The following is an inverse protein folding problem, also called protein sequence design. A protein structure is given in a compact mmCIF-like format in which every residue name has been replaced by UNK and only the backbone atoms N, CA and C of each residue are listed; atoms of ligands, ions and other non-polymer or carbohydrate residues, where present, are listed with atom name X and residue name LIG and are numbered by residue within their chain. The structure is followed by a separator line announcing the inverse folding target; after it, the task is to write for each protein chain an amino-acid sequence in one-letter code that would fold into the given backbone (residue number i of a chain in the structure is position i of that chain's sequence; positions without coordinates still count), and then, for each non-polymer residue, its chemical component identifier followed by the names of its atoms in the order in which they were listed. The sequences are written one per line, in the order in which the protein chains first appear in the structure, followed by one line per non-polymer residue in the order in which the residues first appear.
data_IF_756147742013
#
_entry.id   IF_756147742013
#
_cell.length_a   1.000
_cell.length_b   1.000
_cell.length_c   1.000
_cell.angle_alpha   90.00
_cell.angle_beta   90.00
_cell.angle_gamma   90.00
#
_symmetry.space_group_name_H-M   'P 1'
#
loop_
_entity.id
_entity.type
_entity.pdbx_description
1 polymer ?
#
# COMPACT_ATOMS: atom_id res chain seq x y z
N UNK A 1 -38.54 23.79 -4.16
CA UNK A 1 -38.43 24.23 -5.95
C UNK A 1 -38.01 25.49 -6.02
N UNK A 2 -36.90 25.38 -6.85
CA UNK A 2 -36.00 24.35 -7.43
C UNK A 2 -34.47 25.27 -7.19
N UNK A 3 -33.45 24.06 -6.85
CA UNK A 3 -33.22 22.87 -6.68
C UNK A 3 -33.47 22.29 -8.80
N UNK A 4 -32.29 23.02 -9.19
CA UNK A 4 -32.19 22.10 -10.52
C UNK A 4 -31.11 23.24 -11.71
N UNK A 5 -30.29 22.56 -12.22
CA UNK A 5 -29.26 23.14 -12.90
C UNK A 5 -27.95 23.80 -12.50
N UNK A 6 -27.02 23.56 -12.30
CA UNK A 6 -25.57 22.11 -12.74
C UNK A 6 -25.11 23.46 -13.31
N UNK A 7 -23.72 23.50 -13.54
CA UNK A 7 -22.36 22.15 -12.71
C UNK A 7 -22.55 21.01 -13.02
N UNK A 8 -22.20 20.76 -14.45
CA UNK A 8 -21.06 18.84 -14.38
C UNK A 8 -21.09 19.25 -16.01
N UNK A 9 -20.17 18.33 -16.94
CA UNK A 9 -18.68 17.64 -16.59
C UNK A 9 -17.86 17.84 -17.61
N UNK A 10 -16.51 16.96 -17.55
CA UNK A 10 -15.97 15.01 -17.14
C UNK A 10 -14.96 15.35 -17.33
N UNK A 11 -14.48 14.54 -16.01
CA UNK A 11 -13.66 13.86 -15.41
C UNK A 11 -13.28 13.86 -14.04
N UNK A 12 -14.78 13.57 -13.13
CA UNK A 12 -14.96 13.56 -12.29
C UNK A 12 -16.02 12.17 -11.72
N UNK A 13 -15.81 11.33 -12.63
CA UNK A 13 -16.00 9.94 -12.75
C UNK A 13 -15.11 8.68 -12.75
N UNK A 14 -15.57 7.65 -11.85
CA UNK A 14 -14.07 6.72 -11.61
C UNK A 14 -13.41 7.14 -10.79
N UNK A 15 -13.97 7.57 -9.21
CA UNK A 15 -13.40 6.18 -8.00
C UNK A 15 -14.41 6.58 -7.36
N UNK A 16 -14.85 5.34 -6.85
CA UNK A 16 -16.36 5.19 -5.64
C UNK A 16 -17.47 5.46 -6.71
N UNK A 17 -18.39 4.27 -6.44
CA UNK A 17 -19.80 4.23 -7.10
C UNK A 17 -20.96 4.85 -6.54
N UNK A 18 -21.28 5.82 -7.80
CA UNK A 18 -22.97 6.11 -7.82
C UNK A 18 -23.57 7.52 -8.12
N UNK A 19 -24.08 7.35 -9.66
CA UNK A 19 -25.27 8.29 -10.38
C UNK A 19 -25.21 9.72 -9.79
N UNK A 20 -25.53 10.61 -11.09
CA UNK A 20 -26.22 11.04 -11.73
C UNK A 20 -26.33 11.83 -12.83
N UNK A 21 -27.20 11.96 -13.90
CA UNK A 21 -26.86 12.80 -15.15
C UNK A 21 -26.98 14.25 -14.92
N UNK A 22 -26.28 14.76 -16.02
CA UNK A 22 -26.19 16.38 -15.84
C UNK A 22 -25.75 16.76 -17.47
N UNK A 23 -26.93 18.23 -17.76
CA UNK A 23 -26.09 18.38 -19.20
C UNK A 23 -26.26 20.37 -18.99
N UNK A 24 -25.44 20.50 -19.76
CA UNK A 24 -24.56 21.74 -19.85
C UNK A 24 -25.08 22.76 -20.35
N UNK A 25 -24.44 24.55 -20.01
CA UNK A 25 -24.69 25.81 -20.26
C UNK A 25 -23.37 26.58 -20.26
N UNK A 26 -23.37 27.55 -21.25
CA UNK A 26 -22.42 28.50 -21.60
C UNK A 26 -21.76 29.25 -20.63
N UNK A 27 -20.43 29.70 -21.20
CA UNK A 27 -19.99 31.29 -19.95
C UNK A 27 -19.95 32.85 -20.70
N UNK A 28 -20.04 33.22 -19.71
CA UNK A 28 -19.71 34.79 -19.58
C UNK A 28 -18.46 35.39 -20.02
N UNK A 29 -18.90 36.60 -20.75
CA UNK A 29 -17.26 37.53 -20.71
C UNK A 29 -17.22 38.51 -20.02
N UNK A 30 -16.19 38.87 -19.51
CA UNK A 30 -15.91 39.70 -18.68
C UNK A 30 -14.49 41.09 -19.25
N UNK A 31 -14.85 42.33 -19.30
CA UNK A 31 -13.53 43.19 -20.59
C UNK A 31 -12.97 44.35 -19.38
N UNK A 32 -11.82 44.76 -19.37
CA UNK A 32 -11.49 45.75 -18.94
C UNK A 32 -10.33 46.41 -20.08
N UNK A 33 -10.56 47.91 -19.60
CA UNK A 33 -9.24 48.79 -20.34
C UNK A 33 -7.94 49.60 -19.73
N UNK A 34 -6.67 49.64 -19.89
CA UNK A 34 -5.80 49.98 -19.27
C UNK A 34 -4.66 50.39 -20.66
N UNK A 35 -4.55 51.42 -20.26
CA UNK A 35 -3.66 51.82 -21.65
C UNK A 35 -2.65 53.01 -21.22
N UNK A 36 -1.57 53.07 -22.52
CA UNK A 36 -0.42 54.18 -22.50
C UNK A 36 1.57 53.60 -21.94
N UNK A 37 2.02 53.87 -22.67
CA UNK A 37 3.80 53.83 -22.64
C UNK A 37 4.20 52.46 -23.26
N UNK A 38 4.32 52.11 -24.46
CA UNK A 38 4.87 51.60 -25.12
C UNK A 38 6.36 51.84 -25.01
N UNK A 39 7.03 50.74 -24.31
CA UNK A 39 8.41 50.44 -24.22
C UNK A 39 9.02 49.51 -25.28
N UNK A 40 9.60 49.59 -25.83
CA UNK A 40 10.11 48.35 -27.21
C UNK A 40 10.85 47.21 -26.63
N UNK A 41 11.33 47.21 -25.26
CA UNK A 41 11.61 46.14 -24.21
C UNK A 41 11.08 45.24 -23.56
N UNK A 42 9.64 45.94 -23.41
CA UNK A 42 8.61 45.25 -23.25
C UNK A 42 7.60 44.73 -23.89
N UNK A 43 7.47 45.06 -25.13
CA UNK A 43 6.85 44.56 -26.26
C UNK A 43 6.88 43.03 -26.56
N UNK A 44 8.66 43.03 -26.55
CA UNK A 44 9.11 41.60 -27.26
C UNK A 44 8.99 40.59 -25.61
N UNK A 45 8.81 41.13 -24.41
CA UNK A 45 8.62 40.19 -22.89
C UNK A 45 7.18 39.95 -23.04
N UNK A 46 6.23 40.93 -23.41
CA UNK A 46 4.94 40.49 -23.89
C UNK A 46 4.75 39.80 -24.61
N UNK A 47 5.14 39.78 -26.20
CA UNK A 47 4.76 38.53 -27.27
C UNK A 47 5.47 37.20 -26.80
N UNK A 48 6.92 37.68 -26.30
CA UNK A 48 7.59 36.04 -26.00
C UNK A 48 6.37 35.32 -24.79
N UNK A 49 5.97 35.84 -23.70
CA UNK A 49 5.20 35.42 -22.58
C UNK A 49 3.36 35.03 -23.36
N UNK A 50 3.03 35.42 -24.28
CA UNK A 50 1.58 35.55 -25.40
C UNK A 50 2.18 34.37 -26.25
N UNK A 51 2.94 34.32 -27.10
CA UNK A 51 3.47 32.83 -27.29
C UNK A 51 3.48 31.36 -26.58
N UNK A 52 4.49 31.86 -25.33
CA UNK A 52 4.63 30.33 -24.71
C UNK A 52 3.21 30.25 -24.03
N UNK A 53 2.51 31.10 -23.36
CA UNK A 53 1.60 30.85 -23.47
C UNK A 53 0.13 30.23 -24.48
N UNK A 54 0.29 30.69 -25.11
CA UNK A 54 -0.41 29.44 -26.57
C UNK A 54 -0.02 28.50 -26.46
N UNK A 55 1.49 28.23 -26.77
CA UNK A 55 2.10 27.03 -26.94
C UNK A 55 1.94 26.01 -25.87
N UNK A 56 1.92 26.14 -24.60
CA UNK A 56 1.12 25.61 -23.41
C UNK A 56 -0.56 25.26 -23.90
N UNK A 57 -1.25 26.26 -23.95
CA UNK A 57 -2.72 25.27 -24.14
C UNK A 57 -2.65 24.50 -25.15
N UNK A 58 -1.65 24.91 -26.32
CA UNK A 58 -2.03 23.94 -27.68
C UNK A 58 -1.45 22.44 -27.08
N UNK A 59 -0.08 22.67 -26.61
CA UNK A 59 0.10 21.48 -25.63
C UNK A 59 -0.69 20.43 -25.09
N UNK A 60 -1.35 21.46 -24.08
CA UNK A 60 -2.46 20.61 -22.98
C UNK A 60 -3.90 20.08 -23.92
N UNK A 61 -4.27 20.77 -24.44
CA UNK A 61 -5.36 20.72 -25.34
C UNK A 61 -5.16 19.20 -26.29
N UNK A 62 -3.60 19.03 -27.16
CA UNK A 62 -3.20 18.08 -27.90
C UNK A 62 -3.17 16.72 -26.89
N UNK A 63 -2.50 16.57 -25.80
CA UNK A 63 -2.79 16.08 -24.65
C UNK A 63 -3.95 15.60 -24.39
N UNK A 64 -4.53 16.28 -23.69
CA UNK A 64 -6.43 16.32 -23.67
C UNK A 64 -6.84 15.45 -24.37
N UNK A 65 -7.03 15.48 -25.34
CA UNK A 65 -7.59 14.97 -26.39
C UNK A 65 -7.17 13.54 -26.79
N UNK A 66 -5.61 13.58 -26.43
CA UNK A 66 -4.88 12.17 -26.87
C UNK A 66 -5.38 11.41 -25.62
N UNK A 67 -5.38 11.68 -24.57
CA UNK A 67 -5.93 11.17 -23.36
C UNK A 67 -7.55 10.52 -23.67
N UNK A 68 -8.24 11.04 -23.93
CA UNK A 68 -9.98 11.25 -24.32
C UNK A 68 -9.97 10.29 -25.35
N UNK A 69 -9.13 9.92 -26.46
CA UNK A 69 -8.65 8.75 -27.40
C UNK A 69 -8.09 7.98 -27.06
N UNK A 70 -7.59 7.54 -25.78
CA UNK A 70 -7.30 6.41 -25.28
C UNK A 70 -8.03 5.32 -25.41
N UNK A 71 -8.04 3.72 -25.78
CA UNK A 71 -8.39 2.26 -25.65
C UNK A 71 -7.57 1.28 -24.67
N UNK A 72 -6.68 2.22 -25.27
CA UNK A 72 -5.33 0.79 -23.97
C UNK A 72 -4.30 1.74 -23.76
N UNK A 73 -3.60 1.57 -22.16
CA UNK A 73 -2.26 1.75 -22.37
C UNK A 73 -1.61 0.77 -21.33
N UNK A 74 -0.12 0.60 -22.01
CA UNK A 74 0.63 -0.19 -20.94
C UNK A 74 1.57 0.74 -20.50
N UNK A 75 2.23 0.39 -19.48
CA UNK A 75 3.13 1.30 -18.50
C UNK A 75 4.71 0.60 -17.79
N UNK A 76 5.93 0.58 -18.19
CA UNK A 76 6.90 -0.02 -17.18
C UNK A 76 7.51 1.57 -15.71
N UNK A 77 7.48 0.97 -14.73
CA UNK A 77 7.68 2.04 -13.80
C UNK A 77 8.88 1.37 -13.04
N UNK A 78 9.88 2.01 -12.94
CA UNK A 78 10.55 1.45 -11.92
C UNK A 78 10.28 2.70 -10.50
N UNK A 79 9.93 2.07 -9.26
CA UNK A 79 9.95 2.91 -8.31
C UNK A 79 11.23 2.92 -7.40
N UNK A 80 11.33 3.75 -7.34
CA UNK A 80 13.29 3.35 -5.89
C UNK A 80 12.63 4.34 -4.66
N UNK A 81 12.82 4.03 -3.48
CA UNK A 81 12.75 4.98 -2.03
C UNK A 81 14.16 4.21 -1.05
N UNK A 82 14.63 5.82 -1.25
CA UNK A 82 15.45 5.50 0.01
C UNK A 82 15.23 5.82 1.55
N UNK A 83 15.12 5.08 2.43
CA UNK A 83 15.25 5.24 3.70
C UNK A 83 16.45 4.88 4.66
N UNK A 84 16.71 5.75 5.09
CA UNK A 84 18.29 5.86 6.28
C UNK A 84 18.93 4.35 5.23
N UNK A 85 19.24 5.33 4.28
CA UNK A 85 20.84 4.85 3.24
C UNK A 85 20.38 3.14 2.61
N UNK A 86 18.98 2.87 3.30
CA UNK A 86 18.89 1.55 2.68
C UNK A 86 18.08 1.90 1.49
N UNK A 87 18.37 1.07 0.33
CA UNK A 87 17.26 1.34 -0.94
C UNK A 87 15.87 0.09 -1.50
N UNK A 88 14.82 0.45 -1.27
CA UNK A 88 13.90 -0.28 -1.70
C UNK A 88 12.96 0.16 -3.28
N UNK A 89 12.84 -1.45 -3.77
CA UNK A 89 12.47 -1.08 -5.38
C UNK A 89 11.29 -2.00 -6.00
N UNK A 90 10.32 -0.96 -6.85
CA UNK A 90 9.71 -2.29 -7.65
C UNK A 90 9.54 -1.85 -8.72
N UNK A 91 9.88 -2.86 -9.13
CA UNK A 91 9.23 -2.86 -10.06
C UNK A 91 8.20 -3.40 -10.93
N UNK A 92 6.75 -2.01 -11.46
CA UNK A 92 5.33 -2.35 -11.69
C UNK A 92 5.45 -2.45 -13.09
N UNK A 93 4.74 -3.32 -13.29
CA UNK A 93 4.33 -3.56 -14.70
C UNK A 93 2.87 -3.08 -14.81
N UNK A 94 1.98 -2.12 -15.22
CA UNK A 94 0.73 -1.98 -15.29
C UNK A 94 0.26 -2.04 -16.98
N UNK A 95 -1.18 -2.38 -16.91
CA UNK A 95 -2.04 -2.56 -18.67
C UNK A 95 -3.34 -2.10 -17.93
N UNK A 96 -3.71 -0.67 -18.91
CA UNK A 96 -5.28 -0.45 -18.31
C UNK A 96 -6.27 0.14 -19.57
N UNK A 97 -7.30 -0.31 -19.58
CA UNK A 97 -8.29 -0.28 -20.50
C UNK A 97 -8.99 0.84 -20.16
N UNK A 98 -9.40 1.41 -21.32
CA UNK A 98 -10.16 3.12 -21.22
C UNK A 98 -11.40 2.85 -22.47
N UNK A 99 -12.24 3.72 -22.28
CA UNK A 99 -13.76 3.66 -23.11
C UNK A 99 -13.72 5.36 -22.62
N UNK A 100 -13.88 6.45 -23.95
CA UNK A 100 -14.80 7.58 -23.88
C UNK A 100 -13.76 8.42 -23.01
N UNK A 101 -12.02 8.20 -22.49
CA UNK A 101 -11.79 8.55 -21.20
C UNK A 101 -11.43 8.47 -19.77
N UNK A 102 -12.61 7.08 -19.62
CA UNK A 102 -12.84 6.50 -18.40
C UNK A 102 -12.28 5.06 -18.56
N UNK A 103 -11.36 4.72 -17.44
CA UNK A 103 -10.69 3.59 -16.89
C UNK A 103 -11.67 2.51 -16.63
N UNK A 104 -11.57 1.55 -17.63
CA UNK A 104 -12.61 0.54 -17.55
C UNK A 104 -11.90 -1.14 -16.64
N UNK A 105 -11.42 -1.13 -16.49
CA UNK A 105 -10.39 -2.11 -15.56
C UNK A 105 -8.97 -1.76 -16.09
N UNK A 106 -8.20 -2.81 -14.70
CA UNK A 106 -6.57 -2.81 -15.23
C UNK A 106 -6.09 -3.91 -14.69
N UNK A 107 -4.74 -4.64 -15.16
CA UNK A 107 -3.41 -5.27 -14.55
C UNK A 107 -2.51 -4.83 -14.17
N UNK A 108 -2.10 -5.10 -12.74
CA UNK A 108 -0.83 -4.32 -12.53
C UNK A 108 0.40 -5.49 -11.96
N UNK A 109 0.99 -5.60 -12.15
CA UNK A 109 2.35 -6.68 -11.87
C UNK A 109 3.38 -5.94 -11.01
N UNK A 110 3.57 -5.73 -9.43
CA UNK A 110 4.68 -5.74 -8.70
C UNK A 110 5.48 -6.54 -8.97
N UNK A 111 6.99 -6.68 -9.56
CA UNK A 111 8.27 -7.40 -8.48
C UNK A 111 9.30 -6.60 -8.00
N UNK A 112 8.73 -6.50 -6.16
CA UNK A 112 9.75 -6.10 -5.36
C UNK A 112 11.00 -6.35 -4.64
N UNK A 113 11.86 -5.88 -5.04
CA UNK A 113 13.50 -6.08 -4.77
C UNK A 113 13.90 -6.22 -3.63
N UNK A 114 13.64 -6.64 -2.30
CA UNK A 114 14.35 -6.50 -0.88
C UNK A 114 15.41 -7.78 -1.10
N UNK A 115 16.45 -6.98 -0.66
CA UNK A 115 18.06 -7.75 -0.23
C UNK A 115 18.23 -8.82 -1.47
N UNK A 116 17.59 -10.09 -1.03
CA UNK A 116 17.81 -11.01 -1.97
C UNK A 116 16.89 -11.93 -2.21
N UNK A 117 15.55 -11.42 -1.69
CA UNK A 117 14.65 -12.01 -2.13
C UNK A 117 13.28 -11.04 -3.05
N UNK A 118 12.43 -11.51 -4.09
CA UNK A 118 11.61 -10.95 -5.14
C UNK A 118 10.41 -11.16 -4.09
N UNK A 119 9.80 -10.17 -4.27
CA UNK A 119 7.72 -10.62 -3.76
C UNK A 119 7.77 -10.24 -4.93
N UNK A 120 6.16 -11.28 -5.78
CA UNK A 120 5.28 -10.52 -6.57
C UNK A 120 3.72 -10.41 -6.16
N UNK A 121 3.45 -8.91 -6.36
CA UNK A 121 2.35 -8.57 -6.30
C UNK A 121 1.31 -8.74 -7.42
N UNK A 122 0.24 -8.89 -7.08
CA UNK A 122 -0.88 -8.80 -8.83
C UNK A 122 -2.26 -8.01 -8.13
N UNK A 123 -2.54 -7.09 -9.00
CA UNK A 123 -3.82 -6.26 -8.82
C UNK A 123 -4.24 -6.32 -10.00
N UNK A 124 -5.60 -6.46 -9.63
CA UNK A 124 -6.51 -6.76 -10.90
C UNK A 124 -8.37 -6.39 -10.46
N UNK A 125 -8.37 -4.85 -11.49
CA UNK A 125 -9.71 -4.29 -11.52
C UNK A 125 -10.98 -4.47 -12.80
N UNK A 126 -12.39 -5.13 -12.57
CA UNK A 126 -12.87 -5.25 -13.44
C UNK A 126 -14.21 -4.02 -13.75
N UNK A 127 -13.60 -2.74 -13.38
CA UNK A 127 -14.52 -1.82 -13.38
C UNK A 127 -15.73 -1.85 -12.14
N UNK A 128 -15.77 -3.02 -11.21
CA UNK A 128 -16.73 -3.48 -10.71
C UNK A 128 -16.38 -3.80 -9.41
N UNK A 129 -15.51 -4.55 -9.43
CA UNK A 129 -14.47 -5.58 -8.27
C UNK A 129 -12.62 -5.81 -8.61
N UNK A 130 -12.61 -6.13 -7.01
CA UNK A 130 -11.12 -5.75 -7.18
C UNK A 130 -10.75 -7.04 -7.09
N UNK A 131 -9.80 -7.39 -7.19
CA UNK A 131 -8.98 -8.58 -6.96
C UNK A 131 -7.26 -8.78 -6.49
N UNK A 132 -6.77 -9.26 -5.63
CA UNK A 132 -5.63 -9.06 -5.26
C UNK A 132 -4.77 -10.77 -4.91
N UNK A 133 -3.53 -10.38 -5.30
CA UNK A 133 -2.70 -12.01 -5.34
C UNK A 133 -1.30 -11.47 -5.10
N UNK A 134 -1.00 -12.42 -3.88
CA UNK A 134 0.47 -12.48 -3.25
C UNK A 134 1.04 -13.32 -4.20
N UNK A 135 2.31 -13.35 -4.24
CA UNK A 135 3.07 -14.60 -5.08
C UNK A 135 2.59 -15.76 -6.20
N UNK A 136 2.67 -16.99 -5.42
CA UNK A 136 2.45 -18.20 -5.80
C UNK A 136 0.51 -18.42 -5.52
N UNK A 137 -0.34 -17.22 -4.77
CA UNK A 137 -1.57 -17.52 -3.58
C UNK A 137 -2.70 -17.99 -5.04
N UNK A 138 -3.64 -18.33 -4.76
CA UNK A 138 -4.88 -17.45 -5.44
C UNK A 138 -5.14 -16.49 -4.99
N UNK A 139 -6.42 -16.13 -6.17
CA UNK A 139 -6.89 -14.59 -6.19
C UNK A 139 -8.13 -14.39 -5.47
N UNK A 140 -7.33 -12.96 -4.69
CA UNK A 140 -8.63 -12.75 -3.56
C UNK A 140 -9.35 -11.89 -3.53
N UNK A 141 -10.80 -11.74 -3.78
CA UNK A 141 -11.20 -11.04 -3.61
C UNK A 141 -11.82 -9.65 -2.68
N UNK A 142 -10.93 -8.61 -3.09
CA UNK A 142 -11.13 -7.69 -1.68
C UNK A 142 -12.05 -6.59 -1.91
N UNK A 143 -12.73 -6.03 -0.42
CA UNK A 143 -13.67 -4.98 -0.42
C UNK A 143 -13.38 -4.08 0.53
N UNK A 144 -13.22 -3.01 0.15
CA UNK A 144 -12.89 -1.66 1.32
C UNK A 144 -11.71 -0.84 0.73
N UNK A 145 -11.29 0.02 2.02
CA UNK A 145 -10.23 0.85 1.20
C UNK A 145 -9.30 0.24 1.42
N UNK A 146 -8.20 -0.30 -0.41
CA UNK A 146 -7.13 -1.16 -0.39
C UNK A 146 -5.97 -0.17 -0.72
N UNK A 147 -5.04 -0.98 -0.26
CA UNK A 147 -3.31 0.06 -1.69
C UNK A 147 -3.81 0.41 -2.73
N UNK A 148 -3.78 1.40 -3.27
CA UNK A 148 -4.17 1.86 -4.27
C UNK A 148 -2.87 1.64 -5.68
N UNK A 149 -2.24 1.64 -6.83
CA UNK A 149 -1.49 1.38 -7.52
C UNK A 149 -1.30 3.02 -8.58
N UNK A 150 -0.23 2.67 -9.37
CA UNK A 150 0.38 3.62 -10.12
C UNK A 150 -0.34 3.84 -11.66
N UNK A 151 -1.63 3.92 -11.55
CA UNK A 151 -1.91 4.10 -12.88
C UNK A 151 -1.76 5.26 -13.73
N UNK A 152 -1.99 5.88 -14.80
CA UNK A 152 -1.22 6.25 -15.83
C UNK A 152 -2.06 7.67 -15.41
N UNK A 153 -3.88 7.29 -15.33
CA UNK A 153 -4.52 8.57 -15.04
C UNK A 153 -3.88 9.36 -13.83
N UNK A 154 -2.95 8.52 -12.59
CA UNK A 154 -2.50 8.84 -11.51
C UNK A 154 -1.54 9.85 -11.92
N UNK A 155 -0.62 9.32 -12.77
CA UNK A 155 0.66 10.14 -13.33
C UNK A 155 0.03 11.57 -13.79
N UNK A 156 -0.92 11.25 -14.58
CA UNK A 156 -1.49 12.29 -15.86
C UNK A 156 -2.39 13.48 -14.14
N UNK A 157 -3.20 13.09 -13.66
CA UNK A 157 -3.18 14.40 -12.16
C UNK A 157 -2.28 15.30 -12.05
N UNK A 158 -0.99 14.64 -11.61
CA UNK A 158 -0.22 15.74 -11.47
C UNK A 158 0.18 16.50 -12.91
N UNK A 159 -0.10 16.16 -14.27
CA UNK A 159 0.41 16.99 -15.09
C UNK A 159 -0.78 18.48 -15.08
N UNK A 160 -2.13 17.69 -15.20
CA UNK A 160 -3.03 18.69 -15.38
C UNK A 160 -4.00 19.62 -13.69
N UNK A 161 -4.10 18.92 -12.42
CA UNK A 161 -4.64 19.56 -11.78
C UNK A 161 -3.35 20.28 -11.10
N UNK A 162 -4.09 21.46 -10.11
CA UNK A 162 -3.51 22.37 -9.40
C UNK A 162 -2.91 23.38 -10.31
N UNK A 163 -2.38 24.59 -9.42
CA UNK A 163 -2.19 25.67 -9.72
C UNK A 163 -0.90 26.10 -10.60
N UNK A 164 -0.04 24.81 -10.43
CA UNK A 164 1.73 25.32 -10.79
C UNK A 164 1.61 25.50 -12.39
N UNK A 165 3.06 26.16 -12.83
CA UNK A 165 3.56 26.26 -13.45
C UNK A 165 4.09 25.50 -14.81
N UNK A 166 3.88 25.06 -16.05
CA UNK A 166 4.49 23.93 -17.01
C UNK A 166 5.73 24.90 -17.23
N UNK A 167 7.06 24.17 -17.12
CA UNK A 167 8.24 24.86 -17.84
C UNK A 167 8.66 24.38 -18.99
N UNK A 168 8.87 24.87 -20.34
CA UNK A 168 8.49 23.87 -21.19
C UNK A 168 10.19 23.79 -21.96
N UNK A 169 10.71 22.51 -22.30
CA UNK A 169 11.95 22.69 -22.92
C UNK A 169 11.79 21.93 -24.20
N UNK A 170 12.42 22.36 -25.44
CA UNK A 170 11.91 21.70 -26.20
C UNK A 170 12.74 21.26 -26.97
N UNK A 171 12.77 20.58 -28.00
CA UNK A 171 13.72 19.56 -28.33
C UNK A 171 12.90 19.03 -30.64
N UNK A 172 13.69 18.62 -30.88
CA UNK A 172 13.13 18.91 -32.62
C UNK A 172 11.85 17.68 -32.86
N UNK A 173 11.34 16.73 -32.20
CA UNK A 173 10.12 16.11 -32.05
C UNK A 173 9.73 16.11 -30.65
N UNK A 174 10.06 16.36 -29.70
CA UNK A 174 9.43 16.09 -28.26
C UNK A 174 9.30 17.39 -27.30
N UNK A 175 8.80 17.97 -26.26
CA UNK A 175 8.68 18.81 -25.34
C UNK A 175 9.04 18.31 -24.26
N UNK A 176 9.30 18.48 -23.41
CA UNK A 176 10.00 18.15 -22.19
C UNK A 176 9.26 19.13 -21.30
N UNK A 177 7.85 18.79 -20.52
CA UNK A 177 7.17 19.51 -18.93
C UNK A 177 7.92 19.44 -18.38
N UNK A 178 8.20 19.98 -17.37
CA UNK A 178 9.29 20.21 -16.12
C UNK A 178 7.61 20.78 -15.08
N UNK A 179 7.78 20.37 -14.18
CA UNK A 179 6.86 21.06 -12.89
C UNK A 179 7.18 20.73 -11.64
N UNK A 180 6.68 21.93 -10.86
CA UNK A 180 7.02 21.39 -9.40
C UNK A 180 5.19 21.42 -9.21
N UNK A 181 5.45 20.41 -8.19
CA UNK A 181 4.18 20.44 -7.49
C UNK A 181 4.10 21.31 -6.25
N UNK A 182 3.50 22.09 -5.81
CA UNK A 182 3.06 23.03 -4.45
C UNK A 182 1.89 22.81 -4.28
N UNK A 183 0.60 22.81 -5.18
CA UNK A 183 -0.51 22.26 -4.38
C UNK A 183 -0.99 21.39 -3.34
N UNK A 184 -1.52 21.22 -2.44
CA UNK A 184 -1.06 20.66 -0.90
C UNK A 184 -2.24 19.70 -1.06
N UNK A 185 -3.34 19.36 -1.57
CA UNK A 185 -4.60 18.66 -2.36
C UNK A 185 -3.55 17.47 -3.01
N UNK A 186 -2.83 17.48 -4.04
CA UNK A 186 -1.56 16.82 -4.72
C UNK A 186 -0.63 15.73 -3.65
N UNK A 187 -0.63 17.24 -2.80
CA UNK A 187 0.71 16.76 -2.09
C UNK A 187 0.62 15.81 -1.10
N UNK A 188 -0.90 15.68 -0.50
CA UNK A 188 -1.63 15.10 0.88
C UNK A 188 -1.68 13.37 0.40
N UNK A 189 -2.20 13.68 -0.88
CA UNK A 189 -2.55 12.17 -1.55
C UNK A 189 -1.52 11.45 -2.47
N UNK A 190 -0.37 11.73 -2.41
CA UNK A 190 0.36 11.40 -2.84
C UNK A 190 1.52 10.10 -2.27
N UNK A 191 1.46 9.63 -1.09
CA UNK A 191 1.34 8.53 -0.26
C UNK A 191 0.40 7.47 -0.63
N UNK A 192 -0.83 7.81 -0.82
CA UNK A 192 -1.42 6.65 -0.80
C UNK A 192 -2.19 6.46 -2.67
N UNK A 193 -1.97 7.44 -3.38
CA UNK A 193 -1.73 7.38 -5.26
C UNK A 193 -0.45 6.27 -5.30
N UNK A 194 1.08 6.76 -4.94
CA UNK A 194 2.32 6.14 -5.32
C UNK A 194 2.43 5.19 -4.10
N UNK A 195 1.12 4.95 -3.35
CA UNK A 195 1.27 3.50 -2.98
C UNK A 195 2.87 3.11 -1.52
N UNK A 196 3.25 3.94 -1.28
CA UNK A 196 4.41 4.00 -0.70
C UNK A 196 4.66 3.05 0.24
N UNK A 197 5.92 2.38 0.66
CA UNK A 197 6.21 1.64 1.55
C UNK A 197 6.67 1.69 2.95
N UNK A 198 6.33 2.85 3.32
CA UNK A 198 6.56 3.13 4.91
C UNK A 198 4.77 3.76 5.25
N UNK A 199 4.94 4.01 6.21
CA UNK A 199 3.95 4.16 7.67
C UNK A 199 4.57 5.82 7.66
N UNK A 200 3.82 6.96 7.15
CA UNK A 200 4.16 8.66 7.51
C UNK A 200 2.68 8.76 8.22
N UNK A 201 3.48 10.09 9.18
CA UNK A 201 2.59 10.26 10.12
C UNK A 201 1.67 11.80 9.53
N UNK A 202 0.05 12.16 9.48
CA UNK A 202 -0.65 12.96 9.18
C UNK A 202 0.35 14.54 9.33
N UNK A 203 1.11 14.61 9.97
CA UNK A 203 1.69 16.47 9.65
C UNK A 203 3.23 16.03 8.68
N UNK A 204 3.19 14.59 7.81
CA UNK A 204 4.31 15.13 6.94
C UNK A 204 4.12 16.21 5.85
N UNK A 205 5.71 16.21 5.46
CA UNK A 205 6.22 17.25 4.52
C UNK A 205 6.87 16.75 3.33
N UNK A 206 6.04 16.98 2.28
CA UNK A 206 6.10 16.80 0.85
C UNK A 206 6.68 17.96 -0.36
N UNK A 207 7.87 17.37 -0.45
CA UNK A 207 8.11 18.47 -1.76
C UNK A 207 8.23 17.68 -3.07
N UNK A 208 7.67 17.65 -4.37
CA UNK A 208 7.60 17.56 -5.32
C UNK A 208 8.32 17.61 -7.04
N UNK A 209 8.62 17.24 -8.03
CA UNK A 209 8.39 17.62 -9.15
C UNK A 209 8.38 16.31 -10.02
N UNK A 210 8.04 16.73 -11.08
CA UNK A 210 7.40 15.95 -12.13
C UNK A 210 7.91 16.38 -13.66
N UNK A 211 8.17 15.08 -14.28
CA UNK A 211 8.49 15.55 -15.63
C UNK A 211 8.42 14.44 -16.48
N UNK A 212 7.71 15.32 -17.78
CA UNK A 212 7.04 14.57 -18.73
C UNK A 212 7.67 14.97 -19.78
N UNK A 213 7.85 13.88 -21.07
CA UNK A 213 8.13 13.83 -22.40
C UNK A 213 6.94 13.52 -23.26
N UNK A 214 6.62 14.37 -23.76
CA UNK A 214 5.74 14.66 -24.97
C UNK A 214 6.26 14.80 -26.19
N UNK A 215 5.39 13.48 -26.91
CA UNK A 215 5.11 14.10 -28.54
C UNK A 215 4.66 15.21 -29.23
N UNK A 216 4.84 16.24 -30.11
CA UNK A 216 5.00 17.27 -30.43
C UNK A 216 3.49 17.17 -31.64
N UNK A 217 3.58 16.17 -31.78
CA UNK A 217 2.73 15.92 -33.16
C UNK A 217 1.21 15.17 -33.07
N UNK A 218 1.38 14.64 -31.66
CA UNK A 218 0.12 13.20 -31.61
C UNK A 218 -0.23 13.77 -29.66
N UNK A 219 0.60 14.25 -28.82
CA UNK A 219 0.22 14.44 -27.34
C UNK A 219 0.85 12.80 -26.44
N UNK A 220 1.40 12.31 -26.87
CA UNK A 220 1.68 10.89 -26.38
C UNK A 220 2.75 11.03 -25.55
N UNK A 221 2.55 11.01 -24.30
CA UNK A 221 3.35 11.04 -23.14
C UNK A 221 3.96 9.80 -23.09
N UNK A 222 5.35 9.75 -23.63
CA UNK A 222 6.01 8.36 -23.87
C UNK A 222 6.97 8.59 -22.30
N UNK A 223 7.51 9.22 -21.52
CA UNK A 223 8.20 9.02 -20.42
C UNK A 223 7.63 9.75 -19.54
N UNK A 224 7.91 9.41 -18.11
CA UNK A 224 7.87 10.36 -17.04
C UNK A 224 8.33 10.12 -15.93
N UNK A 225 9.14 11.15 -15.53
CA UNK A 225 9.69 10.87 -13.88
C UNK A 225 9.26 11.60 -12.68
N UNK A 226 8.89 11.80 -11.49
CA UNK A 226 8.72 12.07 -10.13
C UNK A 226 9.78 11.77 -9.45
N UNK A 227 10.17 12.76 -8.50
CA UNK A 227 10.59 12.95 -7.78
C UNK A 227 9.93 13.08 -6.72
N UNK A 228 10.12 12.73 -4.96
CA UNK A 228 9.57 13.37 -3.77
C UNK A 228 10.39 13.22 -2.79
N UNK A 229 10.67 14.61 -1.81
CA UNK A 229 11.33 14.33 -1.20
C UNK A 229 10.43 14.49 0.67
N UNK A 230 10.22 13.89 1.26
CA UNK A 230 9.21 12.86 2.39
C UNK A 230 10.11 13.75 3.54
N UNK A 231 9.54 14.59 4.61
CA UNK A 231 10.27 14.68 5.39
C UNK A 231 9.05 14.40 6.55
N UNK A 232 9.07 13.27 7.18
CA UNK A 232 8.54 12.80 8.37
C UNK A 232 9.24 12.53 9.50
N UNK A 233 8.08 13.34 10.91
CA UNK A 233 9.08 12.74 11.99
C UNK A 233 10.65 13.01 11.89
N UNK A 234 11.56 12.64 12.35
CA UNK A 234 12.56 13.05 12.61
C UNK A 234 13.64 11.80 11.56
N UNK A 235 12.66 12.02 10.14
CA UNK A 235 13.25 10.80 9.16
C UNK A 235 13.23 11.33 8.04
N UNK A 236 13.91 11.36 6.68
CA UNK A 236 13.44 12.14 5.75
C UNK A 236 14.08 11.05 4.61
N UNK A 237 13.06 10.67 3.83
CA UNK A 237 12.86 9.57 2.74
C UNK A 237 12.62 10.45 1.43
N UNK A 238 13.43 9.48 0.34
CA UNK A 238 13.41 9.84 -0.85
C UNK A 238 12.62 8.69 -1.94
N UNK A 239 11.87 9.00 -2.91
CA UNK A 239 11.22 8.63 -3.64
C UNK A 239 11.62 8.89 -4.84
N UNK A 240 11.71 8.48 -6.14
CA UNK A 240 11.47 8.13 -7.41
C UNK A 240 10.69 7.30 -8.17
N UNK A 241 9.98 7.57 -9.07
CA UNK A 241 9.19 7.33 -9.51
C UNK A 241 9.52 7.29 -11.54
N UNK A 242 10.32 6.59 -12.12
CA UNK A 242 10.48 6.45 -13.48
C UNK A 242 9.67 5.63 -14.15
N UNK A 243 8.63 6.17 -15.67
CA UNK A 243 7.92 5.20 -16.27
C UNK A 243 8.21 5.69 -17.49
N UNK A 244 8.25 4.31 -18.50
CA UNK A 244 7.77 4.52 -19.74
C UNK A 244 6.61 4.10 -20.06
N UNK A 245 6.08 4.76 -21.21
CA UNK A 245 4.72 4.85 -21.35
C UNK A 245 4.34 3.99 -22.97
N UNK A 246 3.33 3.56 -23.14
CA UNK A 246 3.01 2.62 -24.67
C UNK A 246 1.67 3.20 -24.59
N UNK A 247 1.17 4.12 -25.47
CA UNK A 247 -0.46 4.42 -25.61
C UNK A 247 -0.11 3.80 -26.99
N UNK A 248 -0.14 2.87 -27.38
CA UNK A 248 -0.42 2.15 -28.51
C UNK A 248 -0.06 0.26 -28.01
N UNK A 249 -0.66 0.13 -26.97
CA UNK A 249 -0.82 -0.82 -26.40
C UNK A 249 -1.61 -2.25 -26.83
N UNK A 250 -1.11 -3.15 -26.92
CA UNK A 250 -1.98 -4.51 -27.62
C UNK A 250 -1.66 -5.57 -25.88
N UNK A 251 -2.58 -5.66 -25.48
CA UNK A 251 -2.52 -6.82 -24.86
C UNK A 251 -4.07 -7.67 -25.35
N UNK A 252 -4.32 -9.02 -24.64
CA UNK A 252 -5.72 -9.64 -24.84
C UNK A 252 -6.09 -8.80 -23.15
N UNK A 253 -7.40 -9.20 -23.55
CA UNK A 253 -8.22 -9.43 -22.26
C UNK A 253 -8.29 -10.21 -21.22
N UNK A 254 -8.01 -9.37 -20.00
CA UNK A 254 -7.30 -10.36 -19.09
C UNK A 254 -8.10 -11.66 -17.90
N UNK A 255 -7.70 -12.36 -17.88
CA UNK A 255 -8.51 -13.53 -17.92
C UNK A 255 -7.39 -14.16 -15.94
N UNK A 256 -8.18 -13.48 -15.08
CA UNK A 256 -8.16 -14.40 -13.80
C UNK A 256 -8.92 -15.38 -14.01
N UNK A 257 -7.97 -16.64 -13.07
CA UNK A 257 -8.64 -17.77 -12.73
C UNK A 257 -8.79 -17.65 -11.03
N UNK A 258 -10.53 -16.85 -10.96
CA UNK A 258 -10.83 -17.10 -9.21
C UNK A 258 -11.38 -18.11 -8.57
N UNK A 259 -11.51 -19.25 -9.36
CA UNK A 259 -11.62 -20.71 -9.33
C UNK A 259 -10.55 -21.27 -8.52
N UNK A 260 -9.29 -20.72 -9.16
CA UNK A 260 -7.85 -21.72 -8.94
C UNK A 260 -7.77 -21.99 -7.75
N UNK A 261 -7.90 -23.28 -7.29
CA UNK A 261 -8.11 -23.68 -5.84
C UNK A 261 -6.68 -24.68 -5.71
N UNK A 262 -6.06 -24.70 -5.48
CA UNK A 262 -4.85 -25.90 -5.09
C UNK A 262 -5.34 -27.16 -4.71
N UNK A 263 -4.65 -27.85 -5.42
CA UNK A 263 -5.58 -29.67 -5.61
C UNK A 263 -5.35 -30.19 -3.77
N UNK A 264 -6.43 -30.48 -3.04
CA UNK A 264 -5.67 -30.65 -1.63
C UNK A 264 -5.25 -32.13 -2.02
N UNK A 265 -4.84 -32.83 -2.27
CA UNK A 265 -4.15 -33.89 -2.90
C UNK A 265 -2.78 -34.07 -3.46
N UNK A 266 -1.90 -33.24 -2.45
CA UNK A 266 -0.89 -32.98 -2.63
C UNK A 266 0.16 -33.68 -1.93
N UNK A 267 1.31 -34.31 -1.72
CA UNK A 267 2.17 -34.97 -1.38
C UNK A 267 2.87 -34.14 -0.06
N UNK A 268 3.44 -34.64 1.13
CA UNK A 268 3.67 -33.86 1.90
C UNK A 268 4.84 -33.19 2.18
N UNK A 269 5.76 -33.46 1.18
CA UNK A 269 6.88 -32.79 0.73
C UNK A 269 6.56 -31.32 -0.06
N UNK A 270 5.43 -31.97 -1.19
CA UNK A 270 4.88 -30.24 -2.10
C UNK A 270 4.08 -29.80 -1.14
N UNK A 271 3.30 -30.39 -0.12
CA UNK A 271 2.53 -29.21 0.90
C UNK A 271 3.62 -28.24 1.80
N UNK A 272 4.95 -28.85 2.60
CA UNK A 272 6.28 -28.44 3.07
C UNK A 272 6.30 -27.14 1.68
N UNK A 273 6.70 -27.36 0.40
CA UNK A 273 7.09 -26.36 -0.39
C UNK A 273 6.06 -25.56 -0.71
N UNK A 274 4.76 -25.90 -1.01
CA UNK A 274 3.89 -24.54 -1.18
C UNK A 274 3.64 -23.72 0.78
N UNK A 275 4.04 -24.33 1.05
CA UNK A 275 3.62 -23.54 2.40
C UNK A 275 5.07 -22.56 2.47
N UNK A 276 6.47 -22.85 2.13
CA UNK A 276 7.33 -22.45 2.25
C UNK A 276 7.41 -21.29 1.15
N UNK A 277 6.84 -21.15 -0.47
CA UNK A 277 6.91 -20.40 -1.31
C UNK A 277 5.55 -19.37 -0.57
N UNK A 278 4.28 -19.84 0.00
CA UNK A 278 3.34 -18.97 0.35
C UNK A 278 3.52 -18.11 1.55
N UNK A 279 4.73 -18.32 2.13
CA UNK A 279 5.06 -17.47 3.62
C UNK A 279 6.40 -16.72 3.51
N UNK A 280 6.43 -15.78 3.02
CA UNK A 280 7.82 -14.83 2.54
C UNK A 280 8.54 -14.39 3.90
N UNK A 281 9.39 -14.34 4.48
CA UNK A 281 10.09 -13.78 5.60
C UNK A 281 10.17 -12.25 5.96
N UNK A 282 9.71 -11.62 4.88
CA UNK A 282 9.94 -10.16 3.64
C UNK A 282 8.67 -9.76 3.37
N UNK A 283 8.18 -8.99 4.52
CA UNK A 283 7.28 -8.21 3.81
C UNK A 283 6.85 -6.64 3.78
N UNK A 284 5.98 -5.95 3.36
CA UNK A 284 6.08 -4.45 3.71
C UNK A 284 4.95 -4.32 4.68
N UNK A 285 3.69 -4.80 4.98
CA UNK A 285 3.02 -4.70 6.13
C UNK A 285 1.79 -5.86 6.08
N UNK A 286 1.47 -5.74 7.16
CA UNK A 286 0.05 -7.17 7.62
C UNK A 286 -0.10 -6.14 8.94
N UNK A 287 -1.49 -7.06 8.62
CA UNK A 287 -2.31 -6.93 10.70
C UNK A 287 -2.02 -7.84 11.38
N UNK A 288 -1.87 -7.83 12.25
CA UNK A 288 -1.68 -8.53 13.84
C UNK A 288 -3.13 -8.39 14.46
N UNK A 289 -4.16 -9.73 14.85
CA UNK A 289 -4.60 -9.78 15.80
C UNK A 289 -4.10 -10.57 17.07
N UNK A 290 -3.72 -9.90 18.38
CA UNK A 290 -3.18 -11.13 19.98
C UNK A 290 -4.62 -10.87 20.60
N UNK A 291 -4.92 -11.70 21.12
CA UNK A 291 -5.41 -11.92 22.02
C UNK A 291 -5.47 -12.96 23.08
N UNK A 292 -5.36 -13.11 24.42
CA UNK A 292 -5.10 -13.69 25.24
C UNK A 292 -6.73 -14.08 25.85
N UNK A 293 -6.53 -14.84 26.94
CA UNK A 293 -7.81 -15.26 27.69
C UNK A 293 -8.58 -13.97 28.47
N UNK A 294 -8.02 -12.77 28.37
CA UNK A 294 -8.73 -11.81 29.20
C UNK A 294 -9.55 -11.16 28.30
N UNK A 295 -9.83 -11.72 26.84
CA UNK A 295 -11.45 -10.82 25.99
C UNK A 295 -10.83 -9.99 25.58
N UNK A 296 -9.80 -9.16 25.87
CA UNK A 296 -9.53 -7.87 25.10
C UNK A 296 -8.94 -7.95 23.48
N UNK A 297 -9.02 -7.28 22.26
CA UNK A 297 -8.29 -7.63 21.33
C UNK A 297 -7.35 -6.69 20.99
N UNK A 298 -6.11 -6.70 20.89
CA UNK A 298 -5.07 -6.01 20.49
C UNK A 298 -4.75 -6.34 19.21
N UNK A 299 -4.80 -5.37 18.06
CA UNK A 299 -4.55 -5.04 16.83
C UNK A 299 -3.30 -4.11 17.09
N UNK A 300 -2.66 -4.80 15.79
CA UNK A 300 -0.95 -4.30 15.08
C UNK A 300 -1.03 -4.28 13.77
N UNK A 301 -0.60 -2.64 13.32
CA UNK A 301 -0.05 -2.88 12.07
C UNK A 301 1.05 -2.18 12.09
N UNK A 302 1.77 -3.28 11.65
CA UNK A 302 3.34 -2.85 11.50
C UNK A 302 3.96 -2.59 9.35
N UNK A 303 4.71 -1.81 10.27
CA UNK A 303 5.79 -1.79 8.91
C UNK A 303 6.96 -2.15 8.39
N UNK A 304 7.35 -2.57 8.02
CA UNK A 304 8.39 -3.33 8.08
C UNK A 304 9.56 -3.60 6.56
N UNK A 305 10.92 -3.41 6.87
CA UNK A 305 11.69 -3.40 6.29
C UNK A 305 13.06 -4.07 6.10
N UNK A 306 13.26 -4.66 5.00
CA UNK A 306 13.94 -5.92 4.95
C UNK A 306 13.40 -7.42 6.23
N UNK A 307 12.51 -7.12 6.44
CA UNK A 307 12.08 -8.17 7.49
C UNK A 307 12.09 -7.48 8.75
N UNK A 308 12.74 -6.65 9.43
CA UNK A 308 12.89 -5.88 10.20
C UNK A 308 11.72 -4.97 10.74
N UNK A 309 11.32 -4.61 11.92
CA UNK A 309 10.10 -3.96 12.24
C UNK A 309 11.02 -2.20 11.84
N UNK A 310 10.10 -1.41 11.48
CA UNK A 310 10.47 0.36 11.29
C UNK A 310 9.62 1.15 12.09
N UNK A 311 8.38 0.74 11.91
CA UNK A 311 7.48 1.36 12.41
C UNK A 311 5.92 0.72 12.79
N UNK A 312 5.09 1.05 14.00
CA UNK A 312 4.54 0.18 14.09
C UNK A 312 2.66 0.73 14.76
N UNK A 313 1.82 0.67 14.44
CA UNK A 313 0.74 1.40 15.40
C UNK A 313 0.30 -0.16 16.14
N UNK A 314 0.04 0.29 17.67
CA UNK A 314 -0.91 -0.96 18.59
C UNK A 314 -1.62 -0.29 19.04
N UNK A 315 -2.78 -1.38 19.38
CA UNK A 315 -3.73 -0.39 20.06
C UNK A 315 -4.85 -1.83 20.35
N UNK A 316 -5.70 -0.81 20.92
CA UNK A 316 -6.60 -2.33 21.51
C UNK A 316 -8.02 -1.95 21.22
N UNK A 317 -8.92 -2.98 19.95
CA UNK A 317 -9.64 -2.98 19.39
C UNK A 317 -11.14 -2.96 20.14
N UNK A 318 -11.94 -1.98 20.10
CA UNK A 318 -13.27 -1.56 21.00
C UNK A 318 -13.94 -1.01 20.12
N UNK A 319 -14.87 -1.70 19.68
CA UNK A 319 -16.44 -1.16 19.05
C UNK A 319 -15.91 -0.10 18.04
N UNK A 320 -15.68 -1.65 17.06
CA UNK A 320 -14.77 -0.42 16.16
C UNK A 320 -13.95 0.92 15.84
N UNK A 321 -13.36 0.93 17.63
CA UNK A 321 -12.21 2.13 17.47
C UNK A 321 -10.34 1.16 17.99
N UNK A 322 -9.92 1.67 18.42
CA UNK A 322 -8.65 1.87 18.54
C UNK A 322 -8.65 3.40 20.17
N UNK A 323 -8.38 1.96 20.80
CA UNK A 323 -7.91 2.60 22.68
C UNK A 323 -6.87 2.07 22.80
N UNK A 324 -6.45 3.01 23.93
CA UNK A 324 -4.36 2.96 24.34
C UNK A 324 -3.72 2.85 23.38
N UNK A 325 -4.05 3.55 22.31
CA UNK A 325 -3.17 3.81 21.38
C UNK A 325 -1.31 3.99 21.06
N UNK A 326 -0.69 3.19 21.28
CA UNK A 326 0.93 3.41 21.10
C UNK A 326 1.41 3.25 19.88
N UNK A 327 2.13 4.16 19.33
CA UNK A 327 3.34 4.07 18.00
C UNK A 327 4.26 3.94 18.73
N UNK A 328 4.89 2.76 17.47
CA UNK A 328 6.46 2.36 17.90
C UNK A 328 6.98 2.52 16.69
N UNK A 329 8.41 3.21 16.57
CA UNK A 329 9.80 3.83 16.02
C UNK A 329 10.76 3.55 16.26
N UNK A 330 11.70 2.63 15.84
CA UNK A 330 12.68 2.78 16.03
C UNK A 330 13.35 2.03 17.05
N UNK A 331 12.64 1.25 17.63
CA UNK A 331 13.05 0.53 18.71
C UNK A 331 12.42 1.12 19.84
N UNK A 332 11.44 1.98 19.43
CA UNK A 332 10.74 3.07 21.04
C UNK A 332 9.50 2.77 20.76
N UNK A 333 8.81 2.54 21.73
CA UNK A 333 6.92 2.78 21.99
C UNK A 333 6.80 4.05 22.82
N UNK A 334 5.71 4.71 21.98
CA UNK A 334 5.36 5.96 22.55
C UNK A 334 4.19 5.79 22.80
N UNK A 335 3.37 5.95 23.92
CA UNK A 335 2.32 6.03 24.63
C UNK A 335 1.99 6.73 25.63
N UNK A 336 0.64 7.33 25.24
CA UNK A 336 0.06 8.59 26.06
C UNK A 336 -0.83 7.76 27.41
N UNK A 337 -0.04 8.49 28.47
CA UNK A 337 -0.47 7.56 29.58
C UNK A 337 -0.82 9.41 30.80
N UNK A 338 -1.85 9.27 31.24
CA UNK A 338 -2.31 10.42 31.81
C UNK A 338 -1.92 11.68 31.37
N UNK A 339 -2.16 11.98 30.26
CA UNK A 339 -1.57 13.23 29.34
C UNK A 339 -0.59 13.37 29.43
N UNK A 340 0.62 12.62 29.49
CA UNK A 340 2.00 12.15 29.12
C UNK A 340 2.17 11.84 27.97
N UNK A 341 3.30 11.41 27.39
CA UNK A 341 3.60 10.41 26.48
C UNK A 341 4.75 10.21 27.08
N UNK A 342 4.62 8.66 27.47
CA UNK A 342 6.04 7.64 27.94
C UNK A 342 6.81 7.57 27.04
N UNK A 343 7.92 7.00 27.16
CA UNK A 343 8.92 6.41 26.36
C UNK A 343 9.09 5.39 26.62
N UNK A 344 9.42 3.91 25.87
CA UNK A 344 10.01 3.00 26.68
C UNK A 344 10.93 2.11 25.51
N UNK A 345 12.51 2.32 26.01
CA UNK A 345 13.58 1.77 24.76
C UNK A 345 13.41 -0.22 24.49
N UNK A 346 12.26 -0.74 23.90
CA UNK A 346 12.14 -2.08 23.82
C UNK A 346 12.19 -2.08 22.30
N UNK A 347 12.99 -3.21 22.03
CA UNK A 347 13.41 -3.89 20.78
C UNK A 347 11.67 -4.51 20.17
N UNK A 348 11.65 -4.38 18.97
CA UNK A 348 10.33 -5.49 18.40
C UNK A 348 11.17 -6.47 17.42
N UNK A 349 10.14 -7.61 17.60
CA UNK A 349 10.25 -8.24 16.61
C UNK A 349 9.58 -8.26 15.59
N UNK A 350 9.17 -9.34 14.38
CA UNK A 350 8.59 -9.67 13.55
C UNK A 350 7.83 -11.02 13.84
N UNK A 351 6.85 -11.27 14.89
CA UNK A 351 6.62 -12.39 15.18
C UNK A 351 6.00 -13.39 13.98
N UNK A 352 5.20 -12.72 12.81
CA UNK A 352 5.21 -13.59 11.85
C UNK A 352 6.06 -14.12 11.04
N UNK A 353 7.18 -13.07 10.83
CA UNK A 353 8.37 -14.05 10.37
C UNK A 353 9.11 -15.37 11.34
N UNK A 354 9.26 -14.96 12.70
CA UNK A 354 9.51 -15.68 13.88
C UNK A 354 8.69 -16.98 13.77
N UNK A 355 7.24 -17.02 13.93
CA UNK A 355 6.68 -18.38 13.75
C UNK A 355 6.89 -19.11 11.98
N UNK A 356 6.96 -18.28 11.02
CA UNK A 356 7.19 -18.61 9.97
C UNK A 356 8.62 -19.49 9.77
N UNK A 357 9.59 -18.74 10.17
CA UNK A 357 10.82 -19.43 10.16
C UNK A 357 10.77 -20.65 11.53
N UNK A 358 10.11 -20.44 12.35
CA UNK A 358 9.67 -22.06 13.41
C UNK A 358 9.16 -23.27 12.11
N UNK A 359 8.52 -22.62 11.94
CA UNK A 359 7.61 -23.79 11.06
C UNK A 359 8.15 -24.07 9.16
N UNK A 360 9.02 -23.43 9.12
CA UNK A 360 10.41 -24.05 7.74
C UNK A 360 11.34 -24.98 8.48
N UNK A 361 12.06 -24.65 9.59
CA UNK A 361 12.99 -25.23 10.20
C UNK A 361 12.68 -26.38 11.21
N UNK A 362 11.40 -26.57 11.63
CA UNK A 362 10.90 -27.51 12.48
C UNK A 362 9.78 -28.81 11.48
N UNK A 363 9.74 -27.95 10.31
CA UNK A 363 8.27 -28.46 9.71
C UNK A 363 8.07 -30.44 10.04
N UNK A 364 9.23 -31.04 9.95
CA UNK A 364 9.78 -32.59 9.76
C UNK A 364 9.21 -33.02 11.17
N UNK A 365 9.28 -32.42 12.14
CA UNK A 365 8.81 -32.81 13.71
C UNK A 365 7.09 -32.34 13.87
N UNK A 366 6.97 -31.49 13.22
CA UNK A 366 5.50 -31.36 13.55
C UNK A 366 4.32 -32.27 12.91
N UNK A 367 2.88 -32.21 14.23
CA UNK A 367 2.12 -33.41 14.21
C UNK A 367 0.99 -32.48 13.46
N UNK A 368 0.34 -33.17 12.04
CA UNK A 368 -0.49 -32.66 11.71
C UNK A 368 -1.54 -33.30 11.98
N UNK A 369 -3.09 -32.34 12.68
CA UNK A 369 -3.63 -32.40 13.49
C UNK A 369 -4.98 -33.16 12.10
N UNK A 370 -6.06 -34.32 12.54
CA UNK A 370 -6.96 -34.54 11.81
C UNK A 370 -8.03 -33.62 11.51
N UNK A 371 -8.12 -32.75 10.62
CA UNK A 371 -8.70 -31.80 9.92
C UNK A 371 -9.82 -32.53 9.44
N UNK A 372 -11.48 -31.73 10.09
CA UNK A 372 -12.81 -32.02 9.16
C UNK A 372 -12.85 -31.81 7.47
N UNK A 373 -13.57 -32.51 7.08
CA UNK A 373 -14.11 -32.16 5.31
C UNK A 373 -14.14 -30.78 5.04
N UNK A 374 -15.01 -30.16 6.17
CA UNK A 374 -15.25 -28.62 6.57
C UNK A 374 -14.37 -28.02 7.48
N UNK A 375 -12.84 -28.07 7.58
CA UNK A 375 -11.92 -27.42 8.05
C UNK A 375 -11.70 -26.73 6.67
N UNK A 376 -11.30 -25.25 6.99
CA UNK A 376 -10.46 -24.26 5.78
C UNK A 376 -9.13 -24.29 6.38
N UNK A 377 -8.79 -24.78 7.48
CA UNK A 377 -7.21 -25.27 7.42
C UNK A 377 -6.31 -26.47 7.76
N UNK A 378 -5.28 -26.66 7.50
CA UNK A 378 -4.28 -27.06 7.98
C UNK A 378 -3.90 -26.99 9.49
N UNK A 379 -3.78 -28.17 10.12
CA UNK A 379 -2.90 -27.65 11.20
C UNK A 379 -2.19 -28.37 11.62
N UNK A 380 -0.95 -27.93 11.69
CA UNK A 380 0.80 -28.23 12.51
C UNK A 380 0.24 -28.01 13.99
N UNK A 381 1.30 -28.76 14.32
CA UNK A 381 1.01 -28.84 15.99
C UNK A 381 2.62 -29.00 16.64
N UNK A 382 3.27 -27.94 16.75
CA UNK A 382 4.79 -28.23 18.09
C UNK A 382 4.47 -28.04 19.10
N UNK A 383 4.95 -29.81 19.82
CA UNK A 383 4.33 -30.29 21.40
C UNK A 383 5.68 -30.05 22.13
N UNK A 384 5.63 -29.22 23.34
CA UNK A 384 6.91 -29.43 24.34
C UNK A 384 6.58 -30.14 25.18
N UNK A 385 5.78 -31.28 25.43
CA UNK A 385 5.31 -31.99 26.59
C UNK A 385 5.04 -30.74 28.03
N UNK A 386 5.86 -31.06 28.60
CA UNK A 386 5.97 -30.38 30.49
C UNK A 386 7.20 -29.50 30.42
N UNK A 387 7.90 -29.43 29.23
CA UNK A 387 8.75 -28.42 28.88
C UNK A 387 8.59 -26.78 28.51
N UNK A 388 8.46 -26.37 30.09
CA UNK A 388 8.04 -24.75 29.88
C UNK A 388 9.15 -23.89 29.78
N UNK A 389 10.45 -24.24 29.65
CA UNK A 389 11.86 -23.38 29.49
C UNK A 389 12.09 -23.33 28.38
N UNK A 390 11.84 -24.85 27.65
CA UNK A 390 11.56 -24.54 26.68
C UNK A 390 10.66 -24.03 25.40
N UNK A 391 9.37 -23.78 25.84
CA UNK A 391 8.44 -23.86 25.16
C UNK A 391 8.59 -21.74 25.52
N UNK A 392 8.64 -21.28 26.74
CA UNK A 392 8.99 -19.63 26.90
C UNK A 392 10.10 -19.68 26.42
N UNK A 393 10.81 -19.97 25.60
CA UNK A 393 12.07 -19.56 25.20
C UNK A 393 11.74 -19.69 23.28
N UNK A 394 11.15 -20.09 23.03
CA UNK A 394 10.16 -19.94 21.60
C UNK A 394 9.30 -18.18 21.31
N UNK A 395 9.05 -18.22 22.68
CA UNK A 395 8.36 -17.08 22.89
C UNK A 395 8.66 -15.48 23.04
N UNK A 396 9.73 -14.63 22.25
CA UNK A 396 10.10 -13.58 21.92
C UNK A 396 8.88 -12.50 21.94
N UNK A 397 9.26 -11.51 22.83
CA UNK A 397 8.29 -10.47 22.76
C UNK A 397 6.88 -10.62 22.99
N UNK A 398 6.34 -11.72 23.75
CA UNK A 398 4.72 -12.54 24.08
C UNK A 398 4.83 -12.14 25.24
N UNK A 399 4.05 -12.04 25.94
CA UNK A 399 3.81 -11.91 27.90
C UNK A 399 3.19 -13.35 27.70
N UNK A 400 3.95 -14.55 28.37
CA UNK A 400 3.67 -15.35 28.21
C UNK A 400 3.94 -16.21 30.16
N UNK A 401 3.27 -14.97 31.04
CA UNK A 401 3.14 -15.67 32.48
C UNK A 401 1.67 -16.16 32.85
N UNK A 402 0.74 -16.13 31.97
CA UNK A 402 -0.32 -16.75 32.01
C UNK A 402 0.04 -18.20 31.15
N UNK A 403 1.06 -18.50 31.10
CA UNK A 403 1.19 -20.23 30.79
C UNK A 403 1.96 -20.71 31.81
N UNK A 404 2.64 -19.92 33.22
CA UNK A 404 3.70 -20.25 33.85
C UNK A 404 2.53 -20.88 35.07
N UNK A 405 2.54 -22.59 34.73
CA UNK A 405 1.75 -22.92 35.60
C UNK A 405 1.74 -24.42 36.06
N UNK A 406 1.64 -24.86 37.29
CA UNK A 406 2.19 -26.57 37.82
C UNK A 406 1.52 -27.78 36.60
N UNK A 407 2.10 -28.72 36.48
CA UNK A 407 1.92 -29.98 36.17
C UNK A 407 0.58 -29.56 34.65
N UNK A 408 1.23 -28.62 33.81
CA UNK A 408 0.75 -28.21 32.44
C UNK A 408 1.40 -29.02 30.71
N UNK A 409 1.03 -29.00 30.11
CA UNK A 409 1.30 -29.33 29.19
C UNK A 409 1.37 -28.14 27.77
N UNK A 410 2.50 -27.95 26.86
CA UNK A 410 2.75 -26.90 26.16
C UNK A 410 2.61 -27.46 24.67
N UNK A 411 2.01 -26.44 24.02
CA UNK A 411 1.96 -26.41 22.53
C UNK A 411 1.80 -25.12 21.43
N UNK A 412 1.97 -25.63 20.52
CA UNK A 412 1.81 -24.11 19.51
C UNK A 412 1.42 -24.58 18.24
N UNK A 413 0.08 -24.88 17.69
CA UNK A 413 -1.01 -25.17 16.84
C UNK A 413 -0.89 -23.25 15.86
N UNK A 414 -0.06 -24.10 14.18
CA UNK A 414 0.09 -23.15 13.07
C UNK A 414 -1.29 -23.31 12.57
N UNK A 415 -1.77 -22.61 11.74
CA UNK A 415 -3.19 -22.69 11.40
C UNK A 415 -2.54 -21.84 9.76
N UNK A 416 -2.78 -22.80 9.07
CA UNK A 416 -2.32 -22.60 7.48
C UNK A 416 -3.68 -23.11 6.74
N UNK A 417 -3.73 -21.93 6.01
CA UNK A 417 -4.99 -21.99 5.08
C UNK A 417 -5.12 -22.72 3.94
N UNK A 418 -6.12 -23.97 3.71
CA UNK A 418 -5.69 -24.90 2.87
C UNK A 418 -5.67 -24.36 1.29
N UNK A 419 -6.01 -23.20 0.67
CA UNK A 419 -6.24 -22.96 -0.54
C UNK A 419 -4.67 -21.80 -0.88
N UNK A 420 -4.42 -21.47 -0.14
CA UNK A 420 -3.45 -20.06 -0.40
C UNK A 420 -2.01 -20.77 0.38
N UNK A 421 -2.19 -21.80 1.37
CA UNK A 421 -1.05 -22.39 2.35
C UNK A 421 -0.41 -21.13 3.32
N UNK A 422 -0.89 -19.90 3.27
CA UNK A 422 -0.40 -19.05 4.23
C UNK A 422 -1.04 -19.48 5.33
N UNK A 423 0.42 -19.41 6.15
CA UNK A 423 0.02 -19.05 7.96
C UNK A 423 -0.67 -17.71 8.40
N UNK A 424 -2.15 -18.14 8.21
CA UNK A 424 -3.26 -17.13 8.90
C UNK A 424 -3.02 -16.78 10.54
N UNK A 425 -2.47 -18.25 10.97
CA UNK A 425 -2.48 -17.90 12.85
C UNK A 425 -2.07 -18.66 13.32
N UNK A 426 -1.41 -18.07 14.63
CA UNK A 426 -0.92 -19.28 15.69
C UNK A 426 -1.68 -19.19 16.80
N UNK A 427 -2.01 -20.40 17.64
CA UNK A 427 -1.96 -20.56 18.70
C UNK A 427 -1.39 -21.14 19.67
N UNK A 428 -0.97 -20.73 20.73
CA UNK A 428 -0.38 -20.95 21.80
C UNK A 428 -1.04 -21.53 22.95
N UNK A 429 -1.10 -22.79 23.62
CA UNK A 429 -1.74 -23.14 24.58
C UNK A 429 -0.54 -23.92 25.41
N UNK A 430 -1.93 -24.10 26.65
CA UNK A 430 -1.33 -25.13 27.96
C UNK A 430 -2.99 -25.71 28.08
N UNK A 431 -2.36 -27.38 28.84
CA UNK A 431 -3.33 -27.93 28.82
C UNK A 431 -3.08 -29.09 30.05
N UNK A 432 -3.85 -29.29 30.88
CA UNK A 432 -3.81 -30.00 32.22
C UNK A 432 -3.60 -31.15 31.46
N UNK A 433 -2.25 -31.73 32.75
CA UNK A 433 -1.48 -33.22 32.26
C UNK A 433 -2.60 -34.13 33.11
N UNK A 434 -4.00 -34.33 33.73
CA UNK A 434 -4.47 -34.97 33.96
C UNK A 434 -6.30 -35.01 33.65
N UNK A 435 -7.27 -33.55 33.26
CA UNK A 435 -8.11 -33.15 32.85
C UNK A 435 -7.84 -33.36 31.38
N UNK A 436 -6.70 -32.86 30.53
CA UNK A 436 -6.85 -32.27 29.41
C UNK A 436 -7.54 -31.37 29.00
N UNK A 437 -7.62 -30.44 30.17
CA UNK A 437 -8.36 -28.79 29.94
C UNK A 437 -7.57 -27.78 29.33
N UNK A 438 -7.93 -27.40 28.61
CA UNK A 438 -7.06 -26.01 28.27
C UNK A 438 -7.02 -25.30 29.62
N UNK A 439 -5.78 -24.70 29.71
CA UNK A 439 -5.38 -24.32 31.29
C UNK A 439 -5.01 -22.44 30.69
N UNK A 440 -4.75 -22.46 29.51
CA UNK A 440 -4.57 -20.37 28.99
C UNK A 440 -4.14 -20.68 27.80
N UNK A 441 -4.85 -19.72 26.68
CA UNK A 441 -4.55 -19.45 25.60
C UNK A 441 -4.20 -18.16 25.35
N UNK A 442 -3.08 -17.80 24.35
CA UNK A 442 -3.26 -16.92 23.01
C UNK A 442 -3.15 -17.36 21.66
N UNK A 443 -4.01 -16.40 21.21
CA UNK A 443 -3.95 -16.46 19.37
C UNK A 443 -3.52 -15.38 18.78
N UNK A 444 -2.40 -15.67 18.18
CA UNK A 444 -1.87 -14.47 16.93
C UNK A 444 -2.62 -14.61 15.90
N UNK A 445 -3.80 -13.77 14.77
CA UNK A 445 -3.85 -13.95 13.41
C UNK A 445 -3.18 -12.96 12.64
N UNK A 446 -2.83 -13.30 11.67
CA UNK A 446 -2.18 -12.43 10.52
C UNK A 446 -2.87 -12.64 8.99
N UNK A 447 -3.11 -11.52 8.92
CA UNK A 447 -3.89 -11.13 7.58
C UNK A 447 -3.50 -9.59 7.05
N UNK A 448 -3.66 -9.94 5.80
CA UNK A 448 -3.69 -8.66 4.87
C UNK A 448 -2.58 -8.11 4.56
N UNK A 449 -1.57 -9.16 4.08
CA UNK A 449 -0.06 -9.09 3.71
C UNK A 449 0.13 -8.29 2.44
N UNK A 450 0.14 -6.99 2.48
CA UNK A 450 0.76 -6.51 1.83
C UNK A 450 -0.37 -5.18 1.25
N UNK A 451 -1.82 -5.78 1.53
CA UNK A 451 -2.76 -4.76 1.25
C UNK A 451 -3.53 -3.92 1.32
N UNK A 452 -2.96 -3.24 2.44
CA UNK A 452 -3.41 -1.74 3.31
C UNK A 452 -1.83 -0.88 2.89
N UNK A 453 -2.08 0.30 3.14
CA UNK A 453 -1.47 1.93 2.67
C UNK A 453 -0.70 1.50 4.57
N UNK A 454 0.66 1.38 4.60
CA UNK A 454 0.70 1.25 6.07
C UNK A 454 0.60 2.78 7.13
N UNK A 455 0.12 3.43 6.39
CA UNK A 455 -0.86 4.98 6.96
C UNK A 455 -2.09 4.79 7.38
N UNK A 456 -3.21 3.40 7.45
CA UNK A 456 -4.71 2.92 7.44
C UNK A 456 -4.42 3.59 8.67
N UNK A 457 -4.02 3.79 10.40
CA UNK A 457 -4.25 3.66 11.06
C UNK A 457 -3.73 4.68 11.58
N UNK A 458 -2.76 5.72 11.00
CA UNK A 458 -2.01 6.96 11.37
C UNK A 458 -3.05 7.78 12.60
N UNK A 459 -3.91 8.53 12.01
CA UNK A 459 -5.34 9.39 12.04
C UNK A 459 -5.69 8.66 13.30
N UNK A 460 -5.34 7.39 14.21
CA UNK A 460 -5.55 7.08 15.57
C UNK A 460 -4.20 7.46 16.33
N UNK A 461 -3.05 7.73 15.80
CA UNK A 461 -1.95 8.42 16.70
C UNK A 461 -2.13 10.23 17.20
N UNK A 462 -1.70 10.02 18.62
CA UNK A 462 -2.26 11.60 19.08
C UNK A 462 -0.86 12.65 18.71
N UNK A 463 -1.21 14.01 18.57
CA UNK A 463 -0.76 14.92 17.99
C UNK A 463 0.90 14.79 19.23
N UNK A 464 0.47 14.24 20.34
CA UNK A 464 1.02 14.66 21.45
C UNK A 464 2.53 13.39 21.03
N UNK A 465 1.67 12.52 20.77
CA UNK A 465 3.05 11.26 20.38
C UNK A 465 4.05 11.93 19.30
N UNK A 466 3.04 12.19 18.28
CA UNK A 466 3.87 12.86 16.82
C UNK A 466 4.79 13.92 17.58
N UNK A 467 4.20 14.66 17.86
CA UNK A 467 5.39 16.37 19.02
C UNK A 467 6.54 15.47 19.60
N UNK A 468 6.17 14.61 20.36
CA UNK A 468 7.14 13.72 21.30
C UNK A 468 8.50 13.47 20.66
N UNK A 469 8.20 12.99 19.05
CA UNK A 469 9.13 11.91 18.21
C UNK A 469 9.97 13.49 17.97
N UNK A 470 10.00 14.24 17.97
CA UNK A 470 10.82 15.60 17.37
C UNK A 470 11.16 16.35 18.27
N UNK A 471 10.93 15.78 19.52
CA UNK A 471 12.54 16.51 20.69
C UNK A 471 13.29 16.20 20.89
#
# INVERSE_FOLDING_TARGET
MNFKRNCLVTLSVLLLSGCVDLSPVNPIKTTSNISESVDDSKVNVMEDHQQSTTKKQQLQQLIAKRFEALEKVSMNLAVSTTINDQLYKVKEKTEELYEEGQLKGYLVTNQIEQNSHELEEQIYYTGEEYYYRFNSNSWQNLSGDTKSTILYISLMKYLFEGSDEWQLDESENNVMVKRKIEDEQLLTIAPQLFSLPMMLSKNTQIEMDAQYRVDTENGDITYIVMNMVINDLDSQYKVKIESNINSKAEFENWQIDTNQTVSLVTSEKEQQQLIAEANPYQLINYLETYRDDQTETTLIMGNYLNGEPYSLIEGVLKEQSLTNVSFWKANRQYQEIEGNVEIQEVKQSNRYAQFVQRLDEQYDLLEQLEATEESTFITLREFFEQDYEQFSSTLTEIDKEVFNQDNKVYGIDYLINKETYQLMGVILWSADTITAEVGATITLNFDNFNVYNPSLLMDQVSDQILEKINE
#
